data_IF_363885303884
#
_entry.id   IF_363885303884
#
_cell.length_a   1.000
_cell.length_b   1.000
_cell.length_c   1.000
_cell.angle_alpha   90.00
_cell.angle_beta   90.00
_cell.angle_gamma   90.00
#
_symmetry.space_group_name_H-M   'P 1'
#
loop_
_entity.id
_entity.type
_entity.pdbx_description
1 polymer ?
#
# COMPACT_ATOMS: atom_id res chain seq x y z
N UNK A 1 9.34 -13.39 -3.33
CA UNK A 1 9.56 -12.75 -4.57
C UNK A 1 9.56 -11.15 -3.88
N UNK A 2 8.95 -10.57 -3.06
CA UNK A 2 8.38 -9.59 -2.15
C UNK A 2 8.24 -9.73 -1.04
N UNK A 3 8.93 -8.66 0.00
CA UNK A 3 8.60 -8.76 1.54
C UNK A 3 8.31 -7.03 1.20
N UNK A 4 7.73 -6.90 2.61
CA UNK A 4 7.12 -5.31 2.97
C UNK A 4 7.09 -5.33 4.38
N UNK A 5 7.32 -4.35 5.29
CA UNK A 5 7.67 -4.23 6.67
C UNK A 5 6.92 -2.56 6.91
N UNK A 6 6.39 -3.21 7.95
CA UNK A 6 5.36 -2.78 8.53
C UNK A 6 5.61 -1.83 10.01
N UNK A 7 4.93 -1.27 10.44
CA UNK A 7 5.70 -0.65 11.94
C UNK A 7 5.94 -1.67 13.00
N UNK A 8 5.05 -2.92 13.08
CA UNK A 8 5.17 -3.85 14.13
C UNK A 8 5.38 -5.75 13.83
N UNK A 9 4.71 -5.74 12.30
CA UNK A 9 4.66 -6.84 11.38
C UNK A 9 5.09 -6.32 9.81
N UNK A 10 5.44 -7.34 9.83
CA UNK A 10 5.93 -7.53 8.29
C UNK A 10 5.53 -8.83 7.54
N UNK A 11 5.38 -9.06 5.97
CA UNK A 11 5.06 -9.91 5.30
C UNK A 11 5.82 -10.39 3.98
N UNK A 12 6.14 -11.55 3.68
CA UNK A 12 6.58 -11.78 2.33
C UNK A 12 5.52 -12.68 1.45
N UNK A 13 5.54 -12.46 0.33
CA UNK A 13 5.29 -13.05 -0.90
C UNK A 13 6.58 -14.37 -1.21
N UNK A 14 6.40 -15.21 -1.30
CA UNK A 14 7.21 -16.68 -2.03
C UNK A 14 6.95 -16.74 -3.63
N UNK A 15 8.33 -16.82 -3.69
CA UNK A 15 7.67 -17.80 -5.22
C UNK A 15 6.30 -18.34 -5.65
N UNK A 16 5.97 -19.14 -4.59
CA UNK A 16 4.70 -20.17 -4.92
C UNK A 16 3.62 -19.15 -4.35
N UNK A 17 4.17 -17.94 -4.62
CA UNK A 17 2.84 -17.25 -4.74
C UNK A 17 1.62 -17.22 -3.06
N UNK A 18 2.50 -18.01 -1.92
CA UNK A 18 2.04 -17.94 -0.38
C UNK A 18 2.72 -17.13 0.24
N UNK A 19 1.27 -16.00 1.16
CA UNK A 19 1.92 -14.83 1.76
C UNK A 19 2.16 -15.41 3.37
N UNK A 20 3.20 -14.90 3.68
CA UNK A 20 3.35 -15.35 5.14
C UNK A 20 3.69 -13.86 5.44
N UNK A 21 2.82 -13.66 7.04
CA UNK A 21 3.29 -12.69 7.70
C UNK A 21 4.05 -13.29 9.12
N UNK A 22 5.13 -12.18 9.92
CA UNK A 22 5.13 -12.45 11.02
C UNK A 22 5.98 -11.05 11.41
N UNK A 23 6.30 -10.88 13.16
CA UNK A 23 6.51 -10.17 13.98
C UNK A 23 5.20 -9.29 14.19
N UNK A 24 5.76 -8.61 15.07
CA UNK A 24 4.60 -7.58 15.67
C UNK A 24 3.64 -8.69 17.21
N UNK A 25 2.80 -7.66 17.44
CA UNK A 25 2.00 -8.38 19.07
C UNK A 25 1.19 -9.35 18.45
N UNK A 26 2.20 -10.38 17.85
CA UNK A 26 1.36 -11.67 17.35
C UNK A 26 1.01 -12.96 18.27
N UNK A 27 1.06 -12.10 19.78
CA UNK A 27 0.26 -13.06 20.74
C UNK A 27 -1.27 -13.50 20.47
N UNK A 28 -1.70 -14.41 19.21
CA UNK A 28 -2.73 -14.61 18.67
C UNK A 28 -3.55 -13.61 18.51
N UNK A 29 -3.64 -12.83 17.69
CA UNK A 29 -4.82 -12.13 17.17
C UNK A 29 -4.78 -11.52 15.70
N UNK A 30 -4.06 -11.95 15.15
CA UNK A 30 -3.90 -11.43 13.61
C UNK A 30 -4.98 -11.80 12.83
N UNK A 31 -5.60 -11.70 12.04
CA UNK A 31 -5.97 -12.09 10.97
C UNK A 31 -4.98 -13.02 10.05
N UNK A 32 -5.46 -14.40 10.04
CA UNK A 32 -4.38 -15.15 9.13
C UNK A 32 -4.58 -14.58 7.54
N UNK A 33 -3.25 -14.31 7.03
CA UNK A 33 -3.51 -13.54 5.71
C UNK A 33 -4.78 -14.46 4.73
N UNK A 34 -5.43 -13.66 4.32
CA UNK A 34 -7.14 -14.52 3.23
C UNK A 34 -6.13 -15.42 2.58
N UNK A 35 -7.12 -16.63 2.15
CA UNK A 35 -6.35 -17.61 1.45
C UNK A 35 -6.40 -17.39 0.16
N UNK A 36 -5.23 -18.23 -0.59
CA UNK A 36 -5.40 -17.54 -2.22
C UNK A 36 -3.55 -17.12 -2.35
N UNK A 37 -3.65 -16.92 -3.94
CA UNK A 37 -2.18 -16.58 -4.44
C UNK A 37 -1.89 -15.33 -4.42
N UNK A 38 -0.80 -14.47 -4.07
CA UNK A 38 -0.28 -13.40 -3.89
C UNK A 38 0.82 -12.88 -5.06
N UNK A 39 0.57 -11.88 -5.46
CA UNK A 39 1.95 -10.82 -5.96
C UNK A 39 2.49 -9.84 -5.53
N UNK A 40 1.90 -8.81 -4.95
CA UNK A 40 2.54 -8.10 -4.54
C UNK A 40 1.94 -7.39 -2.65
N UNK A 41 2.37 -7.11 -1.78
CA UNK A 41 2.07 -6.97 -0.58
C UNK A 41 2.69 -5.76 -0.01
N UNK A 42 1.70 -4.96 0.69
CA UNK A 42 1.97 -3.43 1.54
C UNK A 42 1.28 -3.60 2.78
N UNK A 43 2.50 -3.67 4.35
CA UNK A 43 2.26 -4.04 5.46
C UNK A 43 1.89 -1.99 5.88
N UNK A 44 1.09 -2.39 6.60
CA UNK A 44 0.70 -0.95 6.97
C UNK A 44 0.98 -0.85 8.99
N UNK A 45 0.46 -0.15 9.28
CA UNK A 45 0.74 -0.36 11.47
C UNK A 45 -0.05 -1.28 11.84
N UNK A 46 -0.76 -1.68 11.41
CA UNK A 46 -2.09 -3.00 12.39
C UNK A 46 -2.52 -3.25 10.69
N UNK A 47 -2.75 -3.17 9.58
CA UNK A 47 -3.07 -3.81 8.52
C UNK A 47 -2.65 -4.19 7.61
N UNK A 48 -2.61 -5.12 6.25
CA UNK A 48 -1.85 -5.37 5.39
C UNK A 48 -2.63 -5.43 4.00
N UNK A 49 -2.73 -5.21 2.89
CA UNK A 49 -3.38 -4.61 1.51
C UNK A 49 -2.30 -5.84 0.52
N UNK A 50 -2.51 -6.66 -0.09
CA UNK A 50 -2.00 -7.54 -0.92
C UNK A 50 -3.15 -7.77 -2.24
N UNK A 51 -2.42 -7.37 -3.43
CA UNK A 51 -2.71 -8.25 -4.88
C UNK A 51 -2.41 -9.33 -4.95
N UNK A 52 -3.71 -9.80 -5.38
CA UNK A 52 -3.70 -11.45 -5.74
C UNK A 52 -2.97 -11.82 -7.24
N UNK A 53 -2.52 -12.74 -7.83
CA UNK A 53 -2.11 -13.23 -8.71
C UNK A 53 -3.15 -12.82 -10.08
N UNK A 54 -4.66 -12.62 -9.70
CA UNK A 54 -5.86 -12.34 -10.38
C UNK A 54 -5.42 -11.04 -10.64
N UNK A 55 -5.18 -10.17 -9.48
CA UNK A 55 -5.38 -8.51 -9.97
C UNK A 55 -5.72 -7.82 -8.83
N UNK A 56 -6.57 -8.68 -8.17
CA UNK A 56 -7.54 -8.21 -7.16
C UNK A 56 -6.90 -7.75 -5.83
N UNK A 57 -7.44 -6.66 -5.69
CA UNK A 57 -6.79 -6.22 -4.10
C UNK A 57 -7.49 -6.34 -3.11
N UNK A 58 -7.14 -6.82 -1.86
CA UNK A 58 -7.59 -6.98 -0.76
C UNK A 58 -6.80 -6.90 0.68
N UNK A 59 -7.43 -6.48 1.64
CA UNK A 59 -6.89 -5.62 2.86
C UNK A 59 -7.34 -6.17 3.68
N UNK A 60 -6.95 -6.64 5.13
CA UNK A 60 -7.78 -7.07 5.97
C UNK A 60 -6.83 -6.18 7.31
N UNK A 61 -6.73 -6.89 8.46
CA UNK A 61 -6.14 -6.34 9.74
C UNK A 61 -7.44 -6.16 10.85
N UNK A 62 -6.56 -5.98 12.11
CA UNK A 62 -7.04 -6.04 13.04
C UNK A 62 -8.52 -5.41 13.51
N UNK A 63 -9.65 -5.80 13.07
CA UNK A 63 -11.17 -5.55 13.09
C UNK A 63 -11.41 -3.88 14.42
N UNK A 64 -10.40 -4.48 15.73
CA UNK A 64 -10.85 -3.49 16.90
C UNK A 64 -10.32 -2.22 16.42
N UNK A 65 -9.31 -1.91 15.95
CA UNK A 65 -8.11 -0.96 16.00
C UNK A 65 -8.18 -0.03 14.64
N UNK A 66 -8.78 -1.15 13.29
CA UNK A 66 -8.02 -0.32 12.14
C UNK A 66 -9.53 -0.57 11.90
N UNK A 67 -10.19 1.32 11.25
CA UNK A 67 -11.16 1.31 10.89
C UNK A 67 -11.86 0.42 9.23
N UNK A 68 -12.78 0.42 9.08
CA UNK A 68 -13.01 -0.09 7.97
C UNK A 68 -13.19 0.52 6.91
N UNK A 69 -12.75 1.89 6.73
CA UNK A 69 -12.36 2.95 6.01
C UNK A 69 -10.80 2.63 5.23
N UNK A 70 -9.75 2.09 6.12
CA UNK A 70 -8.44 1.61 6.04
C UNK A 70 -8.32 0.07 4.98
N UNK A 71 -9.29 -1.02 5.20
CA UNK A 71 -9.29 -2.20 4.85
C UNK A 71 -10.55 -2.32 3.67
N UNK A 72 -11.08 -1.56 3.63
CA UNK A 72 -12.29 -1.17 2.82
C UNK A 72 -11.67 -1.14 1.09
N UNK A 73 -11.05 -1.88 0.71
CA UNK A 73 -9.98 -2.37 -0.87
C UNK A 73 -10.55 -1.56 -1.77
N UNK A 74 -10.54 -1.07 -2.63
CA UNK A 74 -10.87 -0.43 -3.95
C UNK A 74 -11.24 -1.67 -4.84
N UNK A 75 -12.51 -1.81 -5.51
CA UNK A 75 -12.62 -2.85 -6.47
C UNK A 75 -11.29 -2.71 -8.09
N UNK A 76 -11.40 -3.37 -8.38
CA UNK A 76 -10.75 -3.58 -9.74
C UNK A 76 -9.21 -4.36 -9.59
N UNK A 77 -8.11 -4.13 -10.91
CA UNK A 77 -7.36 -5.15 -10.98
C UNK A 77 -5.83 -3.93 -10.77
N UNK A 78 -5.00 -4.35 -10.09
CA UNK A 78 -3.88 -3.56 -9.69
C UNK A 78 -2.58 -4.25 -10.00
N UNK A 79 -1.81 -3.69 -9.87
CA UNK A 79 -0.08 -4.50 -10.13
C UNK A 79 0.51 -4.00 -9.02
N UNK A 80 0.50 -3.14 -7.93
CA UNK A 80 1.60 -2.69 -7.04
C UNK A 80 0.30 -1.96 -6.06
N UNK A 81 0.75 -2.33 -4.64
CA UNK A 81 0.31 -1.76 -3.04
C UNK A 81 1.44 -1.61 -2.31
N UNK A 82 1.34 0.09 -1.76
CA UNK A 82 1.70 0.34 -0.87
C UNK A 82 0.81 0.64 0.29
N UNK A 83 1.18 0.16 1.54
CA UNK A 83 0.32 0.68 2.39
C UNK A 83 1.53 1.59 3.89
N UNK A 84 0.83 2.53 5.05
CA UNK A 84 0.98 2.68 5.83
C UNK A 84 0.54 3.35 6.95
N UNK A 85 0.44 4.06 8.33
CA UNK A 85 -0.47 4.03 9.35
C UNK A 85 -1.53 4.21 8.84
N UNK A 86 -2.25 5.68 8.20
CA UNK A 86 -3.24 5.85 7.98
C UNK A 86 -3.76 6.08 6.46
N UNK A 87 -3.35 5.53 5.84
CA UNK A 87 -3.89 5.15 4.24
C UNK A 87 -2.73 4.18 3.32
N UNK A 88 -3.67 3.89 2.24
CA UNK A 88 -3.04 3.12 1.37
C UNK A 88 -3.27 3.61 -0.13
N UNK A 89 -2.36 2.93 -0.80
CA UNK A 89 -2.44 3.65 -2.34
C UNK A 89 -1.80 2.37 -3.48
N UNK A 90 -2.39 1.80 -4.63
CA UNK A 90 -2.84 0.80 -4.87
C UNK A 90 -2.39 1.57 -6.96
N UNK A 91 -1.38 0.99 -7.25
CA UNK A 91 -1.79 1.67 -9.06
C UNK A 91 -1.94 0.26 -9.50
N UNK A 92 -3.43 0.79 -10.33
CA UNK A 92 -4.23 -0.30 -11.32
C UNK A 92 -3.39 -0.59 -12.52
N UNK A 93 -4.09 -2.03 -13.02
CA UNK A 93 -3.44 -2.64 -14.52
C UNK A 93 -3.25 -1.60 -15.42
N UNK A 94 -3.98 -0.47 -15.56
CA UNK A 94 -3.93 0.59 -16.55
C UNK A 94 -2.74 1.57 -16.17
N UNK A 95 -2.17 1.66 -14.94
CA UNK A 95 -1.27 2.71 -14.11
C UNK A 95 -1.90 4.05 -13.82
N UNK A 96 -3.00 4.06 -13.54
CA UNK A 96 -3.53 5.15 -12.44
C UNK A 96 -3.68 4.69 -11.37
N UNK A 97 -3.21 5.49 -10.12
CA UNK A 97 -3.01 5.33 -8.53
C UNK A 97 -4.76 5.20 -8.41
N UNK A 98 -4.85 4.89 -7.01
CA UNK A 98 -6.10 4.96 -6.50
C UNK A 98 -5.21 4.67 -5.18
N UNK A 99 -6.12 5.73 -4.17
CA UNK A 99 -5.46 5.85 -2.74
C UNK A 99 -7.31 6.03 -1.80
N UNK A 100 -6.80 5.07 -0.65
CA UNK A 100 -8.09 5.47 0.20
C UNK A 100 -7.52 5.16 2.04
N UNK A 101 -8.51 5.49 2.74
CA UNK A 101 -7.93 5.98 4.10
C UNK A 101 -8.26 6.83 4.75
N UNK A 102 -7.72 7.59 5.38
CA UNK A 102 -7.82 8.70 5.70
C UNK A 102 -7.05 9.62 4.74
N UNK A 103 -7.96 11.28 4.81
CA UNK A 103 -7.33 12.23 4.06
C UNK A 103 -6.71 13.42 4.58
N UNK A 104 -6.38 13.51 5.51
CA UNK A 104 -5.97 14.80 6.61
C UNK A 104 -5.01 15.93 5.96
N UNK A 105 -4.61 15.44 5.28
CA UNK A 105 -3.28 16.05 4.62
C UNK A 105 -3.59 16.21 2.86
N UNK A 106 -4.69 15.52 1.80
CA UNK A 106 -4.35 15.38 0.80
C UNK A 106 -3.66 13.42 0.58
N UNK A 107 -3.20 12.63 1.17
CA UNK A 107 -2.35 12.32 1.50
C UNK A 107 -3.35 10.99 0.11
N UNK A 108 -4.14 11.02 0.02
CA UNK A 108 -5.11 10.09 -0.89
C UNK A 108 -5.39 10.77 -2.11
N UNK A 109 -5.43 12.09 -1.90
CA UNK A 109 -5.55 13.18 -3.64
C UNK A 109 -4.63 12.96 -4.55
N UNK A 110 -4.32 11.65 -5.03
CA UNK A 110 -3.16 10.73 -6.05
C UNK A 110 -3.55 12.03 -6.99
N UNK A 111 -2.27 12.60 -7.95
CA UNK A 111 -2.53 13.53 -9.13
C UNK A 111 -3.01 12.22 -10.07
N UNK A 112 -3.38 12.45 -11.18
CA UNK A 112 -3.85 12.20 -12.66
C UNK A 112 -2.37 11.52 -13.31
N UNK A 113 -2.43 10.88 -14.28
CA UNK A 113 -1.98 10.26 -14.61
C UNK A 113 -1.16 9.09 -14.80
N UNK A 114 -0.34 8.41 -15.48
CA UNK A 114 -0.04 7.21 -15.33
C UNK A 114 1.17 6.71 -14.21
N UNK A 115 1.75 5.72 -13.48
CA UNK A 115 2.51 5.26 -12.73
C UNK A 115 2.62 3.65 -12.68
N UNK A 116 4.29 3.47 -12.63
CA UNK A 116 4.84 2.28 -12.24
C UNK A 116 4.39 2.11 -11.06
N UNK A 117 5.04 2.68 -10.00
CA UNK A 117 5.05 2.31 -8.90
C UNK A 117 4.55 3.47 -7.66
N UNK A 118 4.24 3.30 -6.44
CA UNK A 118 4.21 4.27 -5.47
C UNK A 118 4.41 3.89 -3.96
N UNK A 119 4.86 4.97 -2.99
CA UNK A 119 5.38 4.48 -2.06
C UNK A 119 4.47 5.49 -1.58
N UNK A 120 4.17 4.74 0.32
CA UNK A 120 3.77 5.34 0.98
C UNK A 120 4.14 5.76 2.19
N UNK A 121 3.91 6.84 2.68
CA UNK A 121 4.58 6.98 3.76
C UNK A 121 3.57 7.91 5.29
N UNK A 122 4.25 8.06 6.00
CA UNK A 122 2.83 8.57 7.51
C UNK A 122 1.74 9.18 7.30
N UNK A 123 2.20 10.24 6.79
CA UNK A 123 0.89 11.68 5.64
C UNK A 123 1.20 12.16 4.33
N UNK A 124 2.15 11.52 3.92
CA UNK A 124 2.77 11.70 2.65
C UNK A 124 2.49 10.50 1.36
N UNK A 125 2.74 10.42 0.41
CA UNK A 125 2.70 9.32 -1.02
C UNK A 125 3.52 9.91 -2.05
N UNK A 126 4.68 9.27 -2.43
CA UNK A 126 4.84 9.37 -3.47
C UNK A 126 5.06 8.24 -4.61
N UNK A 127 5.08 8.78 -5.96
CA UNK A 127 4.74 7.75 -7.34
C UNK A 127 5.84 8.10 -8.31
N UNK A 128 6.45 7.36 -9.43
CA UNK A 128 7.16 7.27 -10.04
C UNK A 128 5.92 7.10 -11.74
N UNK A 129 5.81 8.38 -12.11
CA UNK A 129 5.51 7.93 -13.72
C UNK A 129 5.76 7.27 -14.41
N UNK A 130 5.67 6.53 -15.38
CA UNK A 130 5.92 5.66 -16.21
C UNK A 130 6.85 7.18 -17.02
N UNK A 131 7.11 7.80 -17.35
CA UNK A 131 7.52 9.07 -17.53
C UNK A 131 9.18 8.94 -17.26
N UNK A 132 9.26 8.58 -15.74
CA UNK A 132 10.63 8.53 -14.76
C UNK A 132 10.53 9.56 -13.41
N UNK A 133 9.39 10.46 -14.27
CA UNK A 133 8.90 11.60 -13.09
C UNK A 133 8.62 11.71 -11.68
N UNK A 134 8.85 12.02 -10.87
CA UNK A 134 8.20 12.00 -9.44
C UNK A 134 7.09 12.70 -9.13
N UNK A 135 6.28 12.67 -8.30
CA UNK A 135 5.34 13.10 -7.75
C UNK A 135 4.68 12.94 -6.86
N UNK A 136 4.77 13.73 -5.55
CA UNK A 136 4.52 13.51 -4.49
C UNK A 136 3.23 14.24 -3.41
N UNK A 137 2.75 14.37 -3.03
CA UNK A 137 1.36 14.73 -2.44
C UNK A 137 1.24 14.13 -1.04
N UNK A 138 0.26 14.81 -0.35
CA UNK A 138 0.22 15.05 0.92
C UNK A 138 0.45 16.15 1.74
N UNK A 139 1.20 15.81 3.34
CA UNK A 139 1.78 16.80 4.54
C UNK A 139 2.64 17.53 3.63
N UNK A 140 2.28 18.79 3.47
CA UNK A 140 3.18 19.67 3.00
C UNK A 140 4.66 19.85 3.51
N UNK A 141 5.46 20.33 2.88
CA UNK A 141 6.89 20.63 2.68
C UNK A 141 7.40 20.33 4.35
N UNK A 142 8.64 19.16 4.88
CA UNK A 142 9.69 18.81 3.76
C UNK A 142 9.40 17.74 2.89
N UNK A 143 8.20 16.81 3.49
CA UNK A 143 8.17 15.45 2.84
C UNK A 143 7.95 15.15 1.48
N UNK A 144 7.06 16.23 0.51
CA UNK A 144 6.53 16.64 -0.73
C UNK A 144 7.18 16.90 -1.59
N UNK A 145 8.78 17.54 -1.14
CA UNK A 145 9.97 18.16 -1.87
C UNK A 145 10.49 17.05 -2.75
N UNK A 146 10.12 17.12 -3.92
CA UNK A 146 11.12 16.33 -4.76
C UNK A 146 12.53 17.20 -5.18
N UNK A 147 13.69 16.62 -5.04
CA UNK A 147 14.88 17.05 -5.18
C UNK A 147 15.02 17.42 -6.83
N UNK A 148 15.47 18.45 -7.44
CA UNK A 148 15.57 18.76 -8.66
C UNK A 148 15.97 17.92 -10.07
N UNK A 149 17.15 16.95 -9.42
CA UNK A 149 17.83 16.35 -10.09
C UNK A 149 17.71 14.55 -9.87
N UNK A 150 16.35 14.18 -9.38
CA UNK A 150 16.03 12.97 -9.20
C UNK A 150 14.82 13.13 -10.71
N UNK A 151 15.11 11.86 -11.44
CA UNK A 151 14.26 11.48 -12.10
C UNK A 151 14.33 9.76 -12.64
#
# INVERSE_FOLDING_TARGET
RSVSTGTDHNCAVRESGELVCWGGYLSGREEAPPAGRFRYVGTGWAHVCAVRESGDLVCWGWEEVVPAAIVDAPAGRFRSVSAATSHSCAVRESGEIVCWGYNYYGNTDAPAGIFRSVSVGYSHSCAVRESGEIACWGAAAPWTQVPADLR
#
